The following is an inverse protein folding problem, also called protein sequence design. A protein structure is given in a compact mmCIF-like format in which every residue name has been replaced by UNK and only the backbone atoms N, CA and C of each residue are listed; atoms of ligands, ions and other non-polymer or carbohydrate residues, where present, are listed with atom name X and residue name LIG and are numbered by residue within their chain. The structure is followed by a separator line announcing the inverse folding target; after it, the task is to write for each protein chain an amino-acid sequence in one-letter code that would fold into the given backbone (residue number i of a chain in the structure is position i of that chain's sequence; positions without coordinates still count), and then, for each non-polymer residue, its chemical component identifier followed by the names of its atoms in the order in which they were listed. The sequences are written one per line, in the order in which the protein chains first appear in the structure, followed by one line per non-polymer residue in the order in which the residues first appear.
data_IF_190138140801
#
_entry.id   IF_190138140801
#
_cell.length_a   1.000
_cell.length_b   1.000
_cell.length_c   1.000
_cell.angle_alpha   90.00
_cell.angle_beta   90.00
_cell.angle_gamma   90.00
#
_symmetry.space_group_name_H-M   'P 1'
#
loop_
_entity.id
_entity.type
_entity.pdbx_description
1 polymer ?
#
# COMPACT_ATOMS: atom_id res chain seq x y z
N UNK A 1 79.01 -38.86 16.67
CA UNK A 1 77.92 -39.33 15.19
C UNK A 1 76.72 -40.13 15.21
N UNK A 2 75.20 -39.88 15.78
CA UNK A 2 74.63 -38.78 15.36
C UNK A 2 73.54 -38.35 16.44
N UNK A 3 73.27 -37.19 16.68
CA UNK A 3 71.74 -37.11 17.61
C UNK A 3 70.17 -36.94 16.77
N UNK A 4 70.04 -37.90 16.64
CA UNK A 4 68.30 -37.44 16.15
C UNK A 4 67.46 -36.77 16.77
N UNK A 5 67.13 -35.98 16.70
CA UNK A 5 66.36 -35.22 16.75
C UNK A 5 64.82 -34.60 16.42
N UNK A 6 64.27 -35.87 16.65
CA UNK A 6 62.37 -35.54 16.10
C UNK A 6 61.77 -34.56 16.69
N UNK A 7 61.70 -33.69 15.61
CA UNK A 7 61.17 -32.32 15.67
C UNK A 7 59.47 -32.69 15.63
N UNK A 8 59.20 -32.17 16.70
CA UNK A 8 57.10 -32.43 17.09
C UNK A 8 56.96 -31.48 16.58
N UNK A 9 56.63 -31.24 15.24
CA UNK A 9 55.63 -30.39 14.59
C UNK A 9 54.34 -30.55 14.82
N UNK A 10 53.94 -29.74 16.21
CA UNK A 10 52.09 -29.53 16.50
C UNK A 10 51.95 -29.04 15.04
N UNK A 11 50.95 -29.65 14.60
CA UNK A 11 50.35 -28.68 13.60
C UNK A 11 49.31 -28.06 14.27
N UNK A 12 49.21 -27.19 14.89
CA UNK A 12 47.61 -26.03 15.06
C UNK A 12 46.84 -26.11 14.20
N UNK A 13 46.11 -27.04 14.42
CA UNK A 13 44.54 -26.77 13.60
C UNK A 13 43.79 -25.86 14.63
N UNK A 14 43.76 -24.17 13.70
CA UNK A 14 43.12 -23.46 14.39
C UNK A 14 41.86 -23.82 14.09
N UNK A 15 40.66 -24.30 14.03
CA UNK A 15 38.96 -24.14 13.98
C UNK A 15 38.62 -23.16 14.16
N UNK A 16 38.76 -21.59 13.59
CA UNK A 16 38.03 -21.16 13.18
C UNK A 16 36.52 -21.14 12.91
N UNK A 17 35.82 -22.00 12.82
CA UNK A 17 34.23 -22.50 12.37
C UNK A 17 33.46 -21.82 13.58
N UNK A 18 32.83 -20.79 13.80
CA UNK A 18 32.06 -20.56 14.56
C UNK A 18 30.72 -21.69 14.32
N UNK A 19 30.47 -22.16 15.36
CA UNK A 19 29.52 -23.35 15.01
C UNK A 19 27.51 -22.85 14.90
N UNK A 20 27.03 -23.34 13.73
CA UNK A 20 25.84 -22.99 13.48
C UNK A 20 25.20 -22.60 14.45
N UNK A 21 25.27 -23.72 15.99
CA UNK A 21 24.40 -22.98 17.37
C UNK A 21 25.03 -21.70 17.92
N UNK A 22 25.91 -21.31 17.78
CA UNK A 22 26.12 -20.48 18.39
C UNK A 22 25.91 -18.80 17.27
N UNK A 23 25.95 -19.30 16.14
CA UNK A 23 24.92 -17.94 15.48
C UNK A 23 23.66 -18.25 15.26
N UNK A 24 22.96 -19.27 15.35
CA UNK A 24 21.67 -19.41 15.91
C UNK A 24 21.03 -18.71 17.42
N UNK A 25 21.91 -18.65 18.63
CA UNK A 25 21.83 -18.56 19.65
C UNK A 25 22.06 -17.02 19.94
N UNK A 26 22.77 -16.50 19.02
CA UNK A 26 23.21 -15.06 18.90
C UNK A 26 22.04 -14.29 18.69
N UNK A 27 21.72 -14.52 17.44
CA UNK A 27 20.75 -14.19 16.72
C UNK A 27 19.13 -14.40 16.92
N UNK A 28 18.84 -15.41 17.15
CA UNK A 28 17.40 -15.93 18.15
C UNK A 28 16.86 -15.09 18.40
N UNK A 29 17.71 -14.22 19.66
CA UNK A 29 16.71 -13.38 20.58
C UNK A 29 16.67 -12.04 19.99
N UNK A 30 17.50 -11.60 18.92
CA UNK A 30 17.44 -10.27 18.72
C UNK A 30 15.68 -10.53 17.37
N UNK A 31 16.01 -11.25 16.71
CA UNK A 31 15.28 -11.56 15.69
C UNK A 31 13.66 -11.70 16.45
N UNK A 32 13.50 -12.87 17.80
CA UNK A 32 12.23 -12.91 18.45
C UNK A 32 12.15 -11.22 19.26
N UNK A 33 13.00 -10.57 19.52
CA UNK A 33 13.04 -9.10 20.21
C UNK A 33 12.18 -7.96 18.45
N UNK A 34 12.71 -8.17 17.36
CA UNK A 34 12.12 -7.73 16.47
C UNK A 34 11.10 -7.91 15.90
N UNK A 35 10.63 -9.22 16.05
CA UNK A 35 9.23 -10.14 15.62
C UNK A 35 7.96 -9.41 16.65
N UNK A 36 8.39 -9.33 18.10
CA UNK A 36 7.80 -8.80 19.34
C UNK A 36 7.55 -7.30 19.17
N UNK A 37 8.71 -6.52 18.63
CA UNK A 37 8.22 -5.14 18.50
C UNK A 37 7.70 -4.97 17.04
N UNK A 38 7.75 -5.40 16.03
CA UNK A 38 6.63 -5.58 15.06
C UNK A 38 5.06 -6.31 15.37
N UNK A 39 5.30 -7.12 16.11
CA UNK A 39 3.79 -7.90 16.38
C UNK A 39 2.80 -6.64 17.59
N UNK A 40 3.61 -5.49 18.17
CA UNK A 40 3.77 -4.34 19.28
C UNK A 40 3.05 -3.48 18.36
N UNK A 41 3.49 -3.22 17.35
CA UNK A 41 3.60 -2.12 16.73
C UNK A 41 2.09 -2.33 15.78
N UNK A 42 2.25 -3.43 15.36
CA UNK A 42 0.81 -3.42 14.49
C UNK A 42 -0.48 -3.86 15.22
N UNK A 43 -0.84 -4.22 16.59
CA UNK A 43 -1.64 -4.04 17.64
C UNK A 43 -2.29 -2.83 17.63
N UNK A 44 -1.53 -1.86 17.64
CA UNK A 44 -1.13 -0.53 17.62
C UNK A 44 -1.74 0.33 16.49
N UNK A 45 -1.98 0.00 15.12
CA UNK A 45 -2.14 0.42 14.10
C UNK A 45 -2.69 1.16 14.35
N UNK A 46 -4.64 1.08 14.34
CA UNK A 46 -5.50 1.61 14.14
C UNK A 46 -5.90 2.48 15.32
N UNK A 47 -4.90 3.24 16.11
CA UNK A 47 -4.82 4.03 17.04
C UNK A 47 -4.42 5.43 16.08
N UNK A 48 -3.93 4.81 15.26
CA UNK A 48 -3.05 6.50 14.24
C UNK A 48 -4.94 6.58 13.04
N UNK A 49 -5.53 5.64 13.02
CA UNK A 49 -7.00 5.58 11.50
C UNK A 49 -7.47 6.92 12.25
N UNK A 50 -7.56 7.98 11.31
CA UNK A 50 -8.66 9.04 11.48
C UNK A 50 -10.00 9.25 9.94
N UNK A 51 -9.79 8.42 9.36
CA UNK A 51 -10.84 8.43 8.37
C UNK A 51 -11.53 7.06 8.75
N UNK A 52 -13.22 7.12 8.44
CA UNK A 52 -13.92 5.57 9.03
C UNK A 52 -14.16 5.47 7.27
N UNK A 53 -14.13 4.10 7.42
CA UNK A 53 -14.25 3.47 6.02
C UNK A 53 -16.14 3.81 5.47
N UNK A 54 -17.02 3.50 6.72
CA UNK A 54 -18.39 4.04 6.59
C UNK A 54 -18.70 5.01 6.45
N UNK A 55 -18.29 6.05 6.92
CA UNK A 55 -18.05 7.60 6.30
C UNK A 55 -17.57 7.73 4.67
N UNK A 56 -16.59 6.93 4.71
CA UNK A 56 -15.68 6.94 3.03
C UNK A 56 -16.49 6.71 2.18
N UNK A 57 -17.81 5.60 2.65
CA UNK A 57 -18.67 5.14 1.67
C UNK A 57 -20.14 6.08 1.23
N UNK A 58 -19.97 6.63 2.11
CA UNK A 58 -21.83 7.33 2.48
C UNK A 58 -21.33 8.62 1.62
N UNK A 59 -19.72 8.86 1.91
CA UNK A 59 -19.83 10.18 1.12
C UNK A 59 -19.76 9.95 -0.64
N UNK A 60 -18.91 8.75 -0.62
CA UNK A 60 -19.09 8.14 -1.78
C UNK A 60 -20.64 8.14 -2.85
N UNK A 61 -21.39 7.62 -1.90
CA UNK A 61 -22.74 7.76 -2.45
C UNK A 61 -23.45 8.96 -2.37
N UNK A 62 -23.18 9.38 -1.69
CA UNK A 62 -24.07 11.21 -1.81
C UNK A 62 -22.51 11.73 -3.09
N UNK A 63 -21.99 11.59 -3.60
CA UNK A 63 -20.96 12.49 -4.58
C UNK A 63 -21.89 11.83 -5.61
N UNK A 64 -21.73 10.54 -6.03
CA UNK A 64 -22.56 10.28 -6.99
C UNK A 64 -24.11 10.49 -7.35
N UNK A 65 -24.87 10.61 -6.60
CA UNK A 65 -26.10 11.25 -6.23
C UNK A 65 -25.71 12.96 -6.92
N UNK A 66 -24.75 13.65 -6.31
CA UNK A 66 -24.42 14.79 -6.60
C UNK A 66 -24.47 15.20 -7.85
N UNK A 67 -23.12 14.24 -8.75
CA UNK A 67 -22.90 14.42 -9.23
C UNK A 67 -22.96 13.46 -10.85
N UNK A 68 -24.00 13.30 -11.24
CA UNK A 68 -24.64 11.81 -12.37
C UNK A 68 -23.47 12.03 -13.59
N UNK A 69 -23.01 10.85 -13.79
CA UNK A 69 -22.46 10.99 -15.18
C UNK A 69 -21.09 11.87 -14.82
N UNK A 70 -20.63 12.63 -13.83
CA UNK A 70 -19.72 13.59 -13.67
C UNK A 70 -18.31 13.55 -12.82
N UNK A 71 -17.84 12.03 -12.98
CA UNK A 71 -16.47 12.02 -12.51
C UNK A 71 -15.81 12.70 -11.70
N UNK A 72 -15.13 13.90 -12.69
CA UNK A 72 -14.67 15.33 -12.32
C UNK A 72 -15.64 15.71 -10.80
N UNK A 73 -17.13 15.62 -11.26
CA UNK A 73 -17.83 16.32 -10.21
C UNK A 73 -17.47 15.81 -8.94
N UNK A 74 -17.86 14.42 -8.74
CA UNK A 74 -17.64 13.73 -7.67
C UNK A 74 -16.55 13.79 -7.04
N UNK A 75 -15.51 13.72 -7.57
CA UNK A 75 -13.95 13.54 -6.80
C UNK A 75 -14.26 15.21 -6.47
N UNK A 76 -14.80 16.46 -7.21
CA UNK A 76 -14.67 17.91 -6.36
C UNK A 76 -15.71 17.57 -5.24
N UNK A 77 -17.04 16.97 -5.01
CA UNK A 77 -17.58 16.89 -3.93
C UNK A 77 -16.83 16.38 -3.00
N UNK A 78 -16.47 15.30 -3.25
CA UNK A 78 -15.72 14.10 -2.04
C UNK A 78 -14.56 15.22 -1.62
N UNK A 79 -13.17 16.11 -2.13
CA UNK A 79 -12.59 16.38 -1.50
C UNK A 79 -12.83 17.87 -1.00
N UNK A 80 -13.97 18.17 -1.18
CA UNK A 80 -14.60 19.60 0.00
C UNK A 80 -15.01 19.28 0.44
N UNK A 81 -16.33 17.93 0.72
CA UNK A 81 -16.56 17.25 1.72
C UNK A 81 -15.44 16.54 2.72
N UNK A 82 -14.45 16.14 2.55
CA UNK A 82 -13.36 15.99 3.24
C UNK A 82 -12.34 17.21 4.20
N UNK A 83 -12.29 18.25 3.31
CA UNK A 83 -11.82 19.47 3.90
C UNK A 83 -13.02 19.91 4.73
N UNK A 84 -14.32 19.75 4.98
CA UNK A 84 -14.73 20.47 5.83
C UNK A 84 -15.24 19.37 7.04
N UNK A 85 -15.05 17.83 6.72
CA UNK A 85 -15.06 17.08 8.03
C UNK A 85 -14.11 16.55 8.55
N UNK A 86 -12.57 17.35 8.28
CA UNK A 86 -11.57 16.52 8.28
C UNK A 86 -10.57 17.94 9.26
N UNK A 87 -10.60 18.23 10.02
CA UNK A 87 -9.73 19.89 10.12
C UNK A 87 -8.25 19.64 9.75
N UNK A 88 -7.68 20.37 8.96
CA UNK A 88 -6.06 20.23 8.78
C UNK A 88 -4.87 20.26 9.99
N UNK A 89 -5.62 20.50 10.65
CA UNK A 89 -4.59 20.30 12.11
C UNK A 89 -4.60 18.79 12.52
N UNK A 90 -5.71 17.98 11.85
CA UNK A 90 -5.79 16.48 12.48
C UNK A 90 -5.14 15.36 11.35
N UNK A 91 -5.62 15.74 9.73
CA UNK A 91 -5.04 15.52 8.71
C UNK A 91 -4.60 16.26 7.66
N UNK A 92 -3.41 15.99 6.60
CA UNK A 92 -3.56 16.63 5.44
C UNK A 92 -4.00 15.72 4.08
N UNK A 93 -4.20 16.93 3.31
CA UNK A 93 -5.39 16.65 2.47
C UNK A 93 -4.70 17.52 0.82
N UNK A 94 -4.05 16.76 -0.03
CA UNK A 94 -3.32 17.33 -1.40
C UNK A 94 -5.25 17.89 -2.20
N UNK A 95 -5.17 19.14 -2.00
CA UNK A 95 -6.34 19.72 -2.95
C UNK A 95 -5.78 19.75 -4.60
N UNK A 96 -4.40 19.94 -4.96
CA UNK A 96 -4.17 19.47 -6.35
C UNK A 96 -4.70 18.83 -7.16
N UNK A 97 -5.89 18.94 -7.79
CA UNK A 97 -6.28 17.73 -8.83
C UNK A 97 -5.13 17.60 -9.79
N UNK A 98 -4.50 19.01 -10.22
CA UNK A 98 -3.45 18.37 -11.34
C UNK A 98 -2.51 17.43 -11.20
N UNK A 99 -2.13 17.08 -9.60
CA UNK A 99 -1.54 16.02 -9.03
C UNK A 99 -1.55 14.28 -9.78
N UNK A 100 -1.86 14.28 -10.90
CA UNK A 100 -2.76 12.84 -11.46
C UNK A 100 -1.18 12.41 -11.99
N UNK A 101 -1.15 10.69 -11.74
CA UNK A 101 0.10 10.12 -12.53
C UNK A 101 -0.33 8.61 -12.58
N UNK A 102 0.01 8.19 -13.56
CA UNK A 102 0.12 6.80 -13.96
C UNK A 102 0.48 5.85 -12.93
N UNK A 103 -0.16 4.14 -12.59
CA UNK A 103 0.27 3.93 -11.48
C UNK A 103 0.35 2.07 -12.11
N UNK A 104 1.12 1.72 -12.26
CA UNK A 104 1.25 -0.05 -12.72
C UNK A 104 1.71 -0.65 -11.92
N UNK A 105 0.97 -1.65 -10.93
CA UNK A 105 1.09 -2.60 -10.32
C UNK A 105 0.58 -4.32 -10.36
N UNK A 106 1.25 -5.03 -9.88
CA UNK A 106 0.26 -6.35 -10.26
C UNK A 106 -0.01 -6.68 -11.74
N UNK A 107 0.80 -5.94 -13.19
CA UNK A 107 0.20 -6.04 -14.56
C UNK A 107 -1.07 -5.02 -14.78
N UNK A 108 -1.68 -4.25 -13.89
CA UNK A 108 -2.90 -3.37 -13.78
C UNK A 108 -1.56 -2.32 -14.33
N UNK A 109 -2.33 -0.91 -15.36
CA UNK A 109 -2.29 -0.18 -15.41
C UNK A 109 -3.15 0.87 -14.93
N UNK A 110 -3.55 2.12 -14.52
CA UNK A 110 -4.52 3.14 -14.19
C UNK A 110 -3.61 4.50 -13.73
N UNK A 111 -4.59 5.36 -13.44
CA UNK A 111 -4.61 6.80 -13.10
C UNK A 111 -4.97 6.66 -12.33
N UNK A 112 -4.04 7.51 -10.64
CA UNK A 112 -3.95 7.57 -9.67
C UNK A 112 -4.11 9.08 -9.36
N UNK A 113 -4.67 9.99 -8.50
CA UNK A 113 -4.60 11.15 -7.88
C UNK A 113 -4.30 11.05 -5.95
N UNK A 114 -3.49 11.27 -5.53
CA UNK A 114 -3.57 11.07 -3.85
C UNK A 114 -4.27 12.54 -3.78
N UNK A 115 -5.36 12.21 -2.82
CA UNK A 115 -5.82 13.13 -1.91
C UNK A 115 -5.54 13.09 -0.44
N UNK A 116 -5.37 11.98 0.05
CA UNK A 116 -4.00 11.46 1.39
C UNK A 116 -3.07 10.60 1.46
N UNK A 117 -1.91 10.97 2.09
CA UNK A 117 -1.16 9.87 2.33
C UNK A 117 -0.36 10.41 3.95
N UNK A 118 -0.76 9.09 4.42
CA UNK A 118 0.39 8.91 5.78
C UNK A 118 0.84 7.61 6.11
N UNK A 119 1.74 7.12 7.19
CA UNK A 119 2.32 6.11 6.95
C UNK A 119 1.13 4.61 7.48
N UNK A 120 0.11 5.42 7.91
CA UNK A 120 -1.27 4.34 8.43
C UNK A 120 -2.46 4.42 7.69
N UNK A 121 -2.49 5.17 6.77
CA UNK A 121 -3.96 5.58 6.04
C UNK A 121 -3.46 6.60 4.47
N UNK A 122 -4.02 5.93 3.78
CA UNK A 122 -4.00 7.01 2.04
C UNK A 122 -5.42 6.52 1.47
N UNK A 123 -5.55 7.71 1.12
CA UNK A 123 -7.21 7.85 0.41
C UNK A 123 -6.29 8.80 -1.08
N UNK A 124 -6.68 7.34 -1.92
CA UNK A 124 -6.67 8.31 -3.57
C UNK A 124 -7.81 8.14 -4.17
N UNK A 125 -8.01 8.51 -5.65
CA UNK A 125 -8.56 8.28 -6.66
C UNK A 125 -7.94 7.25 -7.35
N UNK A 126 -8.40 5.84 -8.12
CA UNK A 126 -7.95 5.34 -8.77
C UNK A 126 -8.80 4.92 -9.60
N UNK A 127 -8.69 4.66 -10.93
CA UNK A 127 -9.55 3.83 -12.16
C UNK A 127 -8.63 4.12 -13.51
N UNK A 128 -8.96 3.53 -14.25
CA UNK A 128 -8.86 4.13 -15.88
C UNK A 128 -9.88 4.16 -16.85
N UNK A 129 -9.91 4.98 -17.82
CA UNK A 129 -11.35 5.31 -18.68
C UNK A 129 -10.85 3.87 -20.02
N UNK A 130 -10.10 3.16 -20.15
CA UNK A 130 -9.87 1.74 -20.74
C UNK A 130 -9.53 0.77 -20.67
N UNK A 131 -9.97 0.29 -19.11
CA UNK A 131 -9.73 -0.65 -18.19
C UNK A 131 -8.77 -1.44 -18.21
N UNK A 132 -8.51 -2.28 -17.44
CA UNK A 132 -7.04 -2.61 -16.79
C UNK A 132 -7.71 -4.29 -15.66
N UNK A 133 -6.66 -5.20 -15.73
CA UNK A 133 -7.09 -6.45 -14.91
C UNK A 133 -5.36 -6.52 -14.28
N UNK A 134 -5.54 -7.02 -13.27
CA UNK A 134 -4.12 -7.85 -12.51
C UNK A 134 -4.30 -8.35 -11.22
N UNK A 135 -3.22 -8.71 -10.87
CA UNK A 135 -3.09 -9.26 -9.12
C UNK A 135 -3.30 -7.94 -8.21
N UNK A 136 -4.15 -8.55 -7.29
CA UNK A 136 -4.30 -7.46 -6.49
C UNK A 136 -3.16 -6.83 -5.53
N UNK A 137 -2.49 -8.07 -5.19
CA UNK A 137 -1.35 -7.59 -4.36
C UNK A 137 -1.60 -8.07 -2.72
N UNK A 138 -0.93 -8.40 -1.94
CA UNK A 138 -1.23 -8.84 -0.57
C UNK A 138 -0.21 -8.37 0.12
N UNK A 139 -1.25 -7.23 0.55
CA UNK A 139 -1.23 -5.98 1.31
C UNK A 139 -0.92 -6.61 3.00
N UNK A 140 -0.20 -5.17 3.62
CA UNK A 140 -0.42 -5.37 5.06
C UNK A 140 -1.54 -4.36 5.50
N UNK A 141 -2.09 -3.95 4.71
CA UNK A 141 -3.53 -3.15 5.02
C UNK A 141 -4.66 -3.76 4.60
N UNK A 142 -6.02 -3.30 4.96
CA UNK A 142 -7.12 -3.34 4.73
C UNK A 142 -7.53 -2.13 3.10
N UNK A 143 -7.93 -2.39 2.26
CA UNK A 143 -8.43 -1.56 0.96
C UNK A 143 -9.87 -1.77 0.93
N UNK A 144 -10.02 -0.27 0.30
CA UNK A 144 -11.26 -0.67 0.32
C UNK A 144 -12.16 0.50 -0.92
N UNK A 145 -12.32 -0.28 -2.11
CA UNK A 145 -12.73 0.59 -3.32
C UNK A 145 -13.46 1.06 -3.50
N UNK A 146 -14.30 1.88 -2.89
CA UNK A 146 -15.65 2.46 -3.28
C UNK A 146 -15.55 3.04 -4.68
N UNK A 147 -16.95 2.79 -5.50
CA UNK A 147 -16.94 2.66 -6.87
C UNK A 147 -18.20 3.79 -7.19
N UNK A 148 -16.98 4.57 -7.68
CA UNK A 148 -17.78 6.04 -8.50
C UNK A 148 -18.42 5.99 -9.62
N UNK A 149 -17.84 5.40 -10.83
CA UNK A 149 -18.64 5.07 -12.11
C UNK A 149 -17.20 3.97 -12.84
N UNK A 150 -18.30 3.28 -13.65
CA UNK A 150 -18.03 1.95 -14.42
C UNK A 150 -18.52 0.65 -13.74
N UNK A 151 -17.50 -0.49 -13.71
CA UNK A 151 -17.46 -1.49 -12.84
C UNK A 151 -16.29 -2.36 -12.14
N UNK A 152 -15.92 -3.00 -11.49
CA UNK A 152 -15.30 -3.65 -11.08
C UNK A 152 -15.26 -5.14 -10.57
N UNK A 153 -14.73 -5.75 -11.24
CA UNK A 153 -14.82 -7.53 -11.09
C UNK A 153 -13.60 -8.22 -10.49
N UNK A 154 -14.34 -9.02 -9.71
CA UNK A 154 -13.11 -9.55 -8.74
C UNK A 154 -13.47 -11.11 -8.73
N UNK A 155 -12.27 -11.90 -8.62
CA UNK A 155 -12.21 -13.47 -7.82
C UNK A 155 -11.43 -14.03 -7.15
N UNK A 156 -11.60 -14.89 -6.12
CA UNK A 156 -10.69 -14.73 -4.99
C UNK A 156 -9.97 -16.44 -6.35
N UNK A 157 -9.18 -16.74 -5.85
CA UNK A 157 -8.07 -18.40 -6.11
C UNK A 157 -9.33 -19.36 -5.93
N UNK A 158 -9.46 -20.07 -7.33
CA UNK A 158 -10.12 -21.35 -7.27
C UNK A 158 -11.87 -20.93 -6.69
N UNK A 159 -12.30 -19.75 -7.08
CA UNK A 159 -13.68 -19.23 -7.66
C UNK A 159 -14.22 -19.35 -9.21
N UNK A 160 -15.03 -19.98 -9.79
CA UNK A 160 -15.61 -19.82 -10.38
C UNK A 160 -16.46 -19.25 -11.08
N UNK A 161 -17.00 -18.19 -10.37
CA UNK A 161 -17.61 -16.98 -10.75
C UNK A 161 -16.88 -15.69 -10.31
N UNK A 162 -17.37 -14.36 -10.93
CA UNK A 162 -16.53 -13.44 -10.43
C UNK A 162 -17.77 -12.77 -9.42
N UNK A 163 -17.21 -11.98 -8.64
CA UNK A 163 -18.18 -10.84 -8.33
C UNK A 163 -17.66 -9.35 -8.74
N UNK A 164 -19.33 -8.78 -8.75
CA UNK A 164 -18.71 -7.67 -9.67
C UNK A 164 -19.67 -6.22 -8.57
N UNK A 165 -18.92 -5.18 -8.48
CA UNK A 165 -19.05 -3.95 -7.89
C UNK A 165 -19.95 -2.90 -8.95
N UNK A 166 -20.82 -2.85 -9.00
CA UNK A 166 -21.31 -1.48 -9.74
C UNK A 166 -21.48 0.11 -8.40
N UNK A 167 -21.51 0.98 -9.42
CA UNK A 167 -21.46 2.06 -8.48
C UNK A 167 -21.94 2.87 -7.33
N UNK A 168 -21.56 2.77 -6.50
CA UNK A 168 -21.98 3.11 -4.99
C UNK A 168 -21.99 2.00 -4.05
N UNK A 169 -21.39 0.42 -4.62
CA UNK A 169 -21.02 -0.58 -4.45
C UNK A 169 -19.62 -0.08 -3.24
N UNK A 170 -19.30 -1.27 -2.40
CA UNK A 170 -17.50 -1.02 -2.17
C UNK A 170 -17.29 -2.52 -1.90
N UNK A 171 -15.70 -2.66 -2.59
CA UNK A 171 -15.37 -3.86 -2.84
C UNK A 171 -14.18 -3.51 -1.94
N UNK A 172 -14.27 -4.51 -0.29
CA UNK A 172 -13.20 -4.48 0.77
C UNK A 172 -12.24 -5.50 0.19
N UNK A 173 -11.20 -5.45 0.74
CA UNK A 173 -10.04 -6.65 0.44
C UNK A 173 -9.66 -6.34 1.62
N UNK A 174 -9.70 -7.63 2.40
CA UNK A 174 -9.05 -7.67 3.66
C UNK A 174 -7.77 -7.75 3.63
N UNK A 175 -6.91 -7.75 4.53
CA UNK A 175 -5.36 -7.22 4.62
C UNK A 175 -5.20 -8.59 4.55
N UNK A 176 -3.78 -9.10 3.76
CA UNK A 176 -3.39 -10.21 3.95
C UNK A 176 -4.16 -11.18 2.93
N UNK A 177 -4.91 -10.70 1.79
CA UNK A 177 -5.90 -11.35 1.29
C UNK A 177 -5.36 -11.29 -0.52
N UNK A 178 -5.20 -12.06 -1.34
CA UNK A 178 -5.38 -11.92 -2.80
C UNK A 178 -6.91 -12.08 -3.68
N UNK A 179 -6.85 -11.32 -4.88
CA UNK A 179 -7.67 -11.75 -5.70
C UNK A 179 -6.96 -11.28 -7.08
N UNK A 180 -7.68 -11.79 -8.27
CA UNK A 180 -7.35 -10.96 -9.64
C UNK A 180 -8.68 -9.91 -9.48
N UNK A 181 -8.44 -8.80 -9.89
CA UNK A 181 -9.01 -7.81 -10.25
C UNK A 181 -8.89 -7.05 -11.56
N UNK A 182 -10.20 -6.47 -11.81
CA UNK A 182 -10.11 -6.02 -13.11
C UNK A 182 -11.24 -4.02 -12.46
N UNK A 183 -10.48 -3.83 -12.82
CA UNK A 183 -11.09 -2.04 -13.42
C UNK A 183 -12.26 -2.18 -14.91
N UNK A 184 -13.13 -2.02 -15.02
CA UNK A 184 -13.73 -2.40 -15.95
C UNK A 184 -13.53 -1.09 -17.18
N UNK A 185 -13.97 -1.23 -18.21
CA UNK A 185 -13.75 -0.01 -19.21
C UNK A 185 -14.65 1.14 -18.54
N UNK A 186 -13.91 2.38 -18.06
CA UNK A 186 -14.49 3.81 -17.55
C UNK A 186 -14.27 3.90 -16.17
N UNK A 187 -13.82 2.77 -15.21
CA UNK A 187 -13.79 2.23 -13.90
C UNK A 187 -12.94 3.67 -13.21
N UNK A 188 -13.62 4.00 -12.15
CA UNK A 188 -13.29 4.52 -11.41
C UNK A 188 -13.67 4.50 -9.64
N UNK A 189 -12.44 4.53 -8.67
CA UNK A 189 -13.16 4.42 -7.86
C UNK A 189 -12.34 5.36 -6.12
N UNK A 190 -13.31 5.59 -5.25
CA UNK A 190 -12.38 6.19 -4.47
C UNK A 190 -11.47 5.00 -3.38
N UNK A 191 -10.42 4.27 -3.56
CA UNK A 191 -9.88 3.56 -2.70
C UNK A 191 -8.87 4.40 -1.67
N UNK A 192 -9.05 3.74 -0.23
CA UNK A 192 -8.68 3.92 0.78
C UNK A 192 -8.14 3.03 1.38
N UNK A 193 -7.00 2.74 1.57
CA UNK A 193 -6.29 2.34 2.91
C UNK A 193 -5.93 2.04 3.84
N UNK A 194 -5.63 0.92 4.94
CA UNK A 194 -5.78 1.61 6.69
C UNK A 194 -4.68 0.62 7.05
N UNK A 195 -3.66 0.67 7.67
CA UNK A 195 -2.47 -0.18 7.69
C UNK A 195 -1.18 -0.13 7.62
N UNK A 196 -0.40 -0.34 7.76
CA UNK A 196 1.62 0.12 7.38
C UNK A 196 1.64 0.04 5.94
N UNK A 197 1.09 1.52 5.46
CA UNK A 197 1.30 1.75 3.55
C UNK A 197 2.59 1.89 3.30
N UNK A 198 3.53 2.14 4.16
CA UNK A 198 4.66 2.02 3.38
C UNK A 198 4.99 0.60 3.19
N UNK A 199 4.84 -0.53 3.50
CA UNK A 199 4.97 -1.60 3.08
C UNK A 199 4.43 -2.14 2.03
N UNK A 200 3.31 -1.59 1.55
CA UNK A 200 3.07 -1.42 0.53
C UNK A 200 3.44 -1.02 -1.21
N UNK A 201 4.38 -0.09 -0.40
CA UNK A 201 5.05 0.89 -2.17
C UNK A 201 5.56 -0.30 -2.99
N UNK A 202 6.31 -1.27 -2.37
CA UNK A 202 7.73 -2.10 -3.14
C UNK A 202 6.21 -3.08 -4.24
N UNK A 203 5.15 -3.28 -3.71
CA UNK A 203 4.22 -3.87 -4.85
C UNK A 203 4.04 -2.42 -6.09
N UNK A 204 3.99 -1.40 -5.34
CA UNK A 204 3.43 -0.07 -6.53
C UNK A 204 4.35 0.18 -7.19
N UNK A 205 5.56 0.00 -7.22
CA UNK A 205 6.56 0.14 -7.67
C UNK A 205 7.51 -0.84 -8.80
N UNK A 206 7.32 -2.49 -7.97
CA UNK A 206 8.37 -2.99 -8.61
C UNK A 206 7.93 -2.99 -10.47
N UNK A 207 7.09 -2.35 -10.91
CA UNK A 207 5.99 -2.98 -12.24
C UNK A 207 7.04 -1.69 -13.29
N UNK A 208 7.44 -0.86 -12.14
CA UNK A 208 7.97 0.30 -12.72
C UNK A 208 9.52 -0.17 -12.87
N UNK A 209 10.23 -1.13 -12.08
CA UNK A 209 11.58 -1.33 -11.98
C UNK A 209 11.91 -2.29 -13.23
N UNK A 210 10.85 -3.35 -13.68
CA UNK A 210 10.88 -4.72 -14.04
C UNK A 210 10.04 -4.93 -15.58
N UNK A 211 9.14 -3.60 -15.84
CA UNK A 211 7.97 -3.47 -16.68
C UNK A 211 8.40 -2.38 -17.89
N UNK A 212 7.94 -1.44 -17.01
CA UNK A 212 7.72 -0.06 -17.87
C UNK A 212 8.87 1.13 -17.74
N UNK A 213 9.82 1.13 -16.89
CA UNK A 213 11.11 2.02 -16.93
C UNK A 213 10.77 3.04 -16.77
N UNK A 214 9.40 3.58 -16.67
CA UNK A 214 8.74 5.41 -16.16
C UNK A 214 9.48 5.29 -15.16
N UNK A 215 11.00 6.05 -14.94
CA UNK A 215 11.74 6.83 -13.64
C UNK A 215 11.16 7.74 -13.59
N UNK A 216 10.51 8.36 -14.81
CA UNK A 216 10.03 10.29 -14.25
C UNK A 216 8.76 10.20 -13.25
N UNK A 217 7.77 9.11 -13.98
CA UNK A 217 6.36 8.92 -13.33
C UNK A 217 7.09 8.23 -11.99
N UNK A 218 7.78 7.24 -11.99
CA UNK A 218 7.96 7.06 -10.68
C UNK A 218 8.48 7.91 -9.66
N UNK A 219 9.30 8.98 -9.92
CA UNK A 219 10.21 9.95 -9.36
C UNK A 219 9.00 10.91 -9.13
N UNK A 220 7.49 11.22 -9.62
CA UNK A 220 6.71 12.14 -9.62
C UNK A 220 5.72 11.85 -8.27
N UNK A 221 5.86 9.97 -8.28
CA UNK A 221 4.76 9.38 -7.13
C UNK A 221 5.31 9.48 -5.75
N UNK A 222 6.64 8.42 -5.66
CA UNK A 222 7.76 8.97 -4.36
C UNK A 222 7.70 10.37 -4.26
N UNK A 223 7.74 11.30 -5.14
CA UNK A 223 7.93 13.12 -4.23
C UNK A 223 6.40 13.52 -3.83
N UNK A 224 5.76 13.19 -4.57
CA UNK A 224 4.13 13.65 -4.21
C UNK A 224 3.62 12.77 -2.62
N UNK A 225 4.14 11.40 -2.59
CA UNK A 225 3.60 10.84 -1.60
C UNK A 225 4.75 10.79 -0.23
N UNK A 226 5.88 11.27 -0.49
CA UNK A 226 6.36 11.63 0.52
C UNK A 226 6.25 12.78 0.86
N UNK A 227 5.92 14.09 0.17
CA UNK A 227 5.66 15.12 0.43
C UNK A 227 4.65 15.01 1.43
N UNK A 228 3.38 14.29 1.15
CA UNK A 228 2.04 14.42 1.86
C UNK A 228 2.58 13.51 3.04
N UNK A 229 3.19 12.52 2.76
CA UNK A 229 3.06 11.49 4.32
C UNK A 229 4.03 12.36 5.57
N UNK A 230 5.02 13.24 4.85
CA UNK A 230 5.60 14.21 5.38
C UNK A 230 4.87 15.48 6.29
N UNK A 231 3.95 15.81 5.77
CA UNK A 231 3.10 17.06 5.82
C UNK A 231 2.10 16.26 7.21
N UNK A 232 1.56 14.90 7.05
CA UNK A 232 1.05 14.31 8.04
C UNK A 232 1.58 14.02 9.32
N UNK A 233 3.29 13.58 9.01
CA UNK A 233 3.96 13.52 10.08
C UNK A 233 4.46 14.89 11.06
N UNK A 234 4.16 15.57 10.36
CA UNK A 234 4.77 17.41 11.17
C UNK A 234 3.67 17.52 11.95
N UNK A 235 2.36 17.20 11.62
CA UNK A 235 1.22 17.17 12.39
C UNK A 235 0.58 16.12 13.79
N UNK A 236 1.57 15.49 13.60
CA UNK A 236 1.60 14.10 14.42
C UNK A 236 0.90 12.98 14.21
N UNK A 237 -0.30 13.26 12.40
CA UNK A 237 -0.48 12.24 12.14
C UNK A 237 0.61 10.97 11.30
N UNK A 238 0.37 9.63 12.30
CA UNK A 238 0.97 8.64 11.94
C UNK A 238 0.59 7.76 10.63
#
# INVERSE_FOLDING_TARGET
MMSTLAQRTKFHVGSTGSQPTDLLMRWAPRVLIFVAICAVLDSIRSWFYVMDPTHLHELTQAAIEASPNNTAGMIQHIVTNLTLTYPSNKIKLNLDSSEWMFNNAGGAMGAMYIIHASITEYLIIFGTPLGTEGHSGLHTADDYFNILVGEEWAFLPGSLEMERYTPGMVHHLPRGTVKQYKMHEGCFALEYAQGWIPLMLPFGFIDTFTSTLDLPGLFRTVRITAREMLRNLLIGKL
#
